data_IF_836283701672
#
_entry.id   IF_836283701672
#
_cell.length_a   1.000
_cell.length_b   1.000
_cell.length_c   1.000
_cell.angle_alpha   90.00
_cell.angle_beta   90.00
_cell.angle_gamma   90.00
#
_symmetry.space_group_name_H-M   'P 1'
#
loop_
_entity.id
_entity.type
_entity.pdbx_description
1 polymer ?
#
# COMPACT_ATOMS: atom_id res chain seq x y z
N UNK A 1 21.15 18.33 7.62
CA UNK A 1 20.63 17.04 7.91
C UNK A 1 19.73 16.56 8.87
N UNK A 2 18.56 15.86 8.90
CA UNK A 2 17.87 14.98 10.14
C UNK A 2 18.19 14.00 10.52
N UNK A 3 18.24 13.70 11.51
CA UNK A 3 18.35 12.10 12.23
C UNK A 3 17.55 11.87 12.89
N UNK A 4 16.80 10.92 12.48
CA UNK A 4 15.85 10.15 13.58
C UNK A 4 16.59 8.55 14.00
N UNK A 5 16.36 8.80 14.97
CA UNK A 5 16.50 7.91 16.06
C UNK A 5 18.28 7.06 16.02
N UNK A 6 19.12 8.00 15.06
CA UNK A 6 20.54 7.23 14.49
C UNK A 6 20.47 6.16 13.69
N UNK A 7 18.76 5.87 12.51
CA UNK A 7 18.78 5.07 12.36
C UNK A 7 18.64 5.73 10.53
N UNK A 8 17.86 6.70 10.82
CA UNK A 8 17.57 7.22 9.52
C UNK A 8 18.13 8.57 9.21
N UNK A 9 18.99 9.49 8.19
CA UNK A 9 19.55 10.22 8.15
C UNK A 9 19.15 11.07 6.72
N UNK A 10 18.31 12.52 6.92
CA UNK A 10 17.66 12.82 5.62
C UNK A 10 18.33 14.22 5.60
N UNK A 11 18.69 14.07 4.26
CA UNK A 11 19.39 15.40 3.87
C UNK A 11 18.31 16.61 2.93
N UNK A 12 18.13 17.42 3.72
CA UNK A 12 17.39 18.16 3.62
C UNK A 12 18.26 19.69 2.85
N UNK A 13 19.36 19.37 2.79
CA UNK A 13 19.99 21.09 2.42
C UNK A 13 19.67 21.48 1.39
N UNK A 14 19.04 20.46 0.51
CA UNK A 14 18.63 21.32 -1.16
C UNK A 14 16.89 22.12 -1.09
N UNK A 15 16.59 21.63 -0.25
CA UNK A 15 15.43 21.80 0.15
C UNK A 15 14.92 23.34 0.76
N UNK A 16 16.40 23.02 1.79
CA UNK A 16 16.20 24.25 2.67
C UNK A 16 17.23 25.83 1.50
N UNK A 17 17.50 25.15 0.96
CA UNK A 17 18.62 26.63 0.49
C UNK A 17 18.38 26.90 -1.07
N UNK A 18 17.33 26.70 -1.44
CA UNK A 18 16.79 26.91 -2.85
C UNK A 18 15.37 28.14 -2.49
N UNK A 19 15.59 29.38 -3.80
CA UNK A 19 15.11 30.55 -3.50
C UNK A 19 13.01 30.33 -3.83
N UNK A 20 12.73 28.60 -4.12
CA UNK A 20 11.39 28.65 -3.92
C UNK A 20 11.38 27.36 -2.42
N UNK A 21 12.35 27.70 -1.86
CA UNK A 21 11.95 26.45 -0.24
C UNK A 21 11.46 27.30 0.68
N UNK A 22 11.43 25.94 1.20
CA UNK A 22 10.65 26.50 2.92
C UNK A 22 12.12 27.06 3.83
N UNK A 23 11.97 28.46 3.78
CA UNK A 23 13.08 28.97 4.77
C UNK A 23 12.89 28.70 6.48
N UNK A 24 13.90 28.76 7.09
CA UNK A 24 13.53 28.58 8.77
C UNK A 24 12.68 29.44 9.19
N UNK A 25 12.70 30.78 8.98
CA UNK A 25 12.08 31.68 8.99
C UNK A 25 10.40 31.31 8.78
N UNK A 26 10.16 30.48 7.74
CA UNK A 26 8.55 30.19 7.31
C UNK A 26 8.33 29.00 8.25
N UNK A 27 9.47 27.95 8.27
CA UNK A 27 9.12 27.42 9.50
C UNK A 27 8.67 27.78 11.01
N UNK A 28 9.28 28.83 11.34
CA UNK A 28 8.95 29.12 12.54
C UNK A 28 8.12 29.84 13.13
N UNK A 29 7.62 30.76 11.57
CA UNK A 29 6.05 31.37 11.49
C UNK A 29 5.06 30.08 11.41
N UNK A 30 5.26 28.81 10.83
CA UNK A 30 4.20 28.16 11.14
C UNK A 30 4.63 26.97 11.71
N UNK A 31 5.39 27.12 12.79
CA UNK A 31 5.14 26.37 13.80
C UNK A 31 4.24 25.31 14.26
N UNK A 32 3.40 26.54 15.00
CA UNK A 32 1.75 26.16 15.26
C UNK A 32 1.23 25.55 14.25
N UNK A 33 0.76 25.38 13.02
CA UNK A 33 0.22 24.84 12.01
C UNK A 33 0.89 23.57 12.19
N UNK A 34 2.35 23.49 11.98
CA UNK A 34 2.74 22.43 11.87
C UNK A 34 2.86 21.53 13.04
N UNK A 35 2.76 21.68 14.46
CA UNK A 35 2.48 21.21 15.31
C UNK A 35 0.89 20.64 15.61
N UNK A 36 -0.03 21.52 15.15
CA UNK A 36 -1.43 20.99 15.23
C UNK A 36 -1.57 20.23 13.94
N UNK A 37 -0.53 19.86 12.95
CA UNK A 37 -0.89 19.05 11.87
C UNK A 37 -0.30 17.60 12.85
N UNK A 38 0.92 17.46 12.73
CA UNK A 38 1.36 16.32 13.59
C UNK A 38 0.36 15.89 14.49
N UNK A 39 0.16 16.68 15.68
CA UNK A 39 -0.80 15.86 16.46
C UNK A 39 -2.22 15.52 15.94
N UNK A 40 -2.86 15.86 14.90
CA UNK A 40 -4.07 15.61 14.18
C UNK A 40 -3.67 14.08 13.45
N UNK A 41 -2.33 14.01 13.16
CA UNK A 41 -2.00 12.45 12.53
C UNK A 41 -1.93 11.20 13.15
N UNK A 42 -1.06 12.34 14.39
CA UNK A 42 -0.65 11.03 15.35
C UNK A 42 -2.07 10.84 16.49
N UNK A 43 -3.35 11.81 16.43
CA UNK A 43 -4.41 11.48 16.73
C UNK A 43 -4.97 10.02 15.58
N UNK A 44 -4.85 10.56 14.09
CA UNK A 44 -5.72 9.82 13.43
C UNK A 44 -5.03 8.38 13.31
N UNK A 45 -3.67 8.29 13.84
CA UNK A 45 -2.96 6.89 13.53
C UNK A 45 -3.48 6.45 15.02
N UNK A 46 -3.52 7.00 16.31
CA UNK A 46 -4.20 6.21 17.49
C UNK A 46 -5.57 5.57 17.74
N UNK A 47 -6.03 6.50 17.13
CA UNK A 47 -7.84 6.04 17.39
C UNK A 47 -8.57 5.57 15.70
N UNK A 48 -7.98 5.98 14.66
CA UNK A 48 -8.12 5.41 13.38
C UNK A 48 -9.61 6.47 12.89
N UNK A 49 -9.17 7.02 13.55
CA UNK A 49 -10.72 8.42 13.22
C UNK A 49 -9.95 9.60 12.55
N UNK A 50 -10.59 10.23 11.16
CA UNK A 50 -10.26 11.30 10.57
C UNK A 50 -10.84 12.35 11.58
N UNK A 51 -10.49 13.35 10.50
CA UNK A 51 -10.89 14.61 11.45
C UNK A 51 -12.41 14.82 11.36
N UNK A 52 -13.20 13.88 10.19
CA UNK A 52 -14.38 13.89 9.85
C UNK A 52 -15.25 12.84 10.21
N UNK A 53 -14.55 12.41 11.46
CA UNK A 53 -15.16 10.75 11.90
C UNK A 53 -15.22 9.77 11.32
N UNK A 54 -14.35 10.04 9.57
CA UNK A 54 -14.71 8.45 9.06
C UNK A 54 -13.13 7.48 9.87
N UNK A 55 -13.32 6.24 8.89
CA UNK A 55 -12.80 5.06 9.72
C UNK A 55 -11.91 5.72 8.99
N UNK A 56 -10.06 5.43 9.46
CA UNK A 56 -8.88 5.15 8.64
C UNK A 56 -7.67 4.32 9.40
N UNK A 57 -8.09 2.94 8.80
CA UNK A 57 -7.27 1.84 9.51
C UNK A 57 -6.44 1.36 8.93
N UNK A 58 -5.95 2.11 7.33
CA UNK A 58 -4.69 1.59 7.04
C UNK A 58 -2.99 1.42 7.70
N UNK A 59 -3.24 2.48 8.61
CA UNK A 59 -1.61 2.33 9.42
C UNK A 59 -1.82 1.30 10.31
N UNK A 60 -2.67 0.57 10.74
CA UNK A 60 -3.08 -0.90 11.94
C UNK A 60 -2.92 -1.84 11.12
N UNK A 61 -3.08 -1.78 9.30
CA UNK A 61 -2.90 -3.55 8.70
C UNK A 61 -1.80 -4.13 9.00
N UNK A 62 -0.32 -3.13 9.52
CA UNK A 62 0.86 -4.27 9.00
C UNK A 62 1.09 -4.85 10.58
N UNK A 63 0.04 -4.15 11.48
CA UNK A 63 -0.13 -4.84 12.88
C UNK A 63 -1.19 -6.09 12.94
N UNK A 64 -1.70 -6.56 12.29
CA UNK A 64 -2.81 -7.59 11.87
C UNK A 64 -3.31 -8.22 13.12
N UNK A 65 -2.09 -8.91 13.05
CA UNK A 65 -1.73 -10.23 14.09
C UNK A 65 -1.54 -9.38 15.64
N UNK A 66 -1.17 -8.40 15.70
CA UNK A 66 -0.89 -8.02 17.30
C UNK A 66 -2.27 -7.57 17.97
N UNK A 67 -1.82 -7.26 19.16
CA UNK A 67 -2.87 -6.97 19.93
C UNK A 67 -3.16 -6.26 20.37
N UNK A 68 -4.75 -4.93 20.53
CA UNK A 68 -4.55 -3.55 20.58
C UNK A 68 -4.87 -3.01 18.97
N UNK A 69 -5.17 -3.90 18.06
CA UNK A 69 -5.13 -3.37 16.56
C UNK A 69 -6.82 -3.07 16.60
N UNK A 70 -6.46 -1.52 16.11
CA UNK A 70 -8.00 -1.34 15.71
C UNK A 70 -8.92 -1.84 15.07
N UNK A 71 -8.93 -2.66 14.02
CA UNK A 71 -8.97 -3.82 13.26
C UNK A 71 -10.04 -5.13 14.31
N UNK A 72 -11.29 -5.26 14.01
CA UNK A 72 -12.03 -6.08 14.56
C UNK A 72 -11.49 -7.77 13.67
N UNK A 73 -12.24 -8.53 14.96
CA UNK A 73 -11.71 -9.99 14.58
C UNK A 73 -12.61 -10.58 13.30
N UNK A 74 -13.90 -9.86 13.39
CA UNK A 74 -14.88 -9.74 11.94
C UNK A 74 -13.68 -9.81 10.34
N UNK A 75 -13.49 -8.79 10.69
CA UNK A 75 -12.75 -7.98 9.49
C UNK A 75 -11.40 -8.80 9.15
N UNK A 76 -10.92 -9.41 10.32
CA UNK A 76 -9.71 -10.01 10.26
C UNK A 76 -9.75 -11.18 9.62
N UNK A 77 -11.18 -12.49 10.20
CA UNK A 77 -12.16 -13.12 9.47
C UNK A 77 -12.22 -13.23 7.98
N UNK A 78 -12.91 -11.63 7.70
CA UNK A 78 -13.34 -11.93 6.38
C UNK A 78 -11.75 -11.87 5.30
N UNK A 79 -10.98 -11.21 6.02
CA UNK A 79 -9.85 -11.06 5.27
C UNK A 79 -8.72 -12.26 5.15
N UNK A 80 -8.98 -13.01 6.30
CA UNK A 80 -8.44 -14.78 5.36
C UNK A 80 -9.10 -15.22 5.32
N UNK A 81 -10.42 -15.38 5.06
CA UNK A 81 -11.40 -16.15 4.22
C UNK A 81 -11.52 -15.97 2.89
N UNK A 82 -11.00 -14.39 2.64
CA UNK A 82 -10.60 -14.43 0.95
C UNK A 82 -9.55 -15.35 0.17
N UNK A 83 -8.53 -15.76 1.24
CA UNK A 83 -7.08 -16.63 0.65
C UNK A 83 -7.98 -18.20 0.31
N UNK A 84 -9.33 -18.61 0.79
CA UNK A 84 -9.98 -19.96 0.23
C UNK A 84 -10.60 -19.09 -1.14
N UNK A 85 -11.48 -18.16 -0.96
CA UNK A 85 -12.19 -17.83 -1.81
C UNK A 85 -11.64 -17.78 -3.26
N UNK A 86 -10.38 -16.89 -3.12
CA UNK A 86 -9.54 -17.28 -4.24
C UNK A 86 -9.16 -18.44 -4.60
N UNK A 87 -9.21 -19.95 -4.38
CA UNK A 87 -9.35 -21.07 -5.00
C UNK A 87 -10.37 -21.03 -5.77
N UNK A 88 -11.16 -20.64 -5.41
CA UNK A 88 -12.59 -21.12 -6.54
C UNK A 88 -12.71 -20.13 -8.06
N UNK A 89 -11.37 -18.79 -8.37
CA UNK A 89 -11.10 -18.30 -9.37
C UNK A 89 -9.80 -19.25 -9.78
N UNK A 90 -9.91 -18.98 -11.29
CA UNK A 90 -8.54 -19.57 -12.36
C UNK A 90 -7.54 -18.21 -12.51
N UNK A 91 -8.30 -17.20 -12.50
CA UNK A 91 -7.66 -16.11 -12.95
C UNK A 91 -7.99 -14.97 -12.05
N UNK A 92 -7.29 -14.48 -11.39
CA UNK A 92 -7.47 -12.68 -10.41
C UNK A 92 -6.25 -11.82 -11.19
N UNK A 93 -6.79 -10.41 -11.25
CA UNK A 93 -6.29 -9.21 -12.33
C UNK A 93 -6.14 -8.19 -11.04
N UNK A 94 -5.70 -7.94 -10.70
CA UNK A 94 -4.88 -6.31 -9.65
C UNK A 94 -5.04 -5.30 -10.61
N UNK A 95 -5.84 -4.43 -10.66
CA UNK A 95 -5.91 -3.07 -11.44
C UNK A 95 -5.43 -2.24 -10.36
N UNK A 96 -4.17 -1.53 -11.05
CA UNK A 96 -3.73 -0.29 -10.11
C UNK A 96 -2.56 0.31 -10.65
N UNK A 97 -2.32 1.28 -10.47
CA UNK A 97 -1.22 2.14 -10.53
C UNK A 97 -0.57 2.92 -9.31
N UNK A 98 0.73 3.23 -9.39
CA UNK A 98 1.90 3.59 -8.58
C UNK A 98 1.51 2.51 -7.17
N UNK A 99 1.39 3.56 -6.38
CA UNK A 99 1.39 2.62 -4.84
C UNK A 99 0.36 1.63 -4.50
N UNK A 100 -1.05 1.42 -5.49
CA UNK A 100 -1.81 0.26 -5.35
C UNK A 100 -1.34 -0.67 -6.64
N UNK A 101 -0.07 -0.38 -7.46
CA UNK A 101 0.40 -1.59 -8.02
C UNK A 101 1.69 -2.14 -7.45
N UNK A 102 2.59 -1.11 -6.92
CA UNK A 102 4.16 -1.33 -7.01
C UNK A 102 4.22 -2.40 -5.37
N UNK A 103 3.56 -2.05 -4.82
CA UNK A 103 3.33 -2.70 -3.44
C UNK A 103 3.18 -4.35 -3.77
N UNK A 104 2.02 -4.32 -4.52
CA UNK A 104 1.10 -5.74 -4.71
C UNK A 104 2.47 -6.72 -5.35
N UNK A 105 3.03 -5.78 -6.51
CA UNK A 105 3.59 -6.75 -7.11
C UNK A 105 4.86 -7.27 -6.50
N UNK A 106 5.59 -6.25 -5.72
CA UNK A 106 6.85 -6.99 -4.78
C UNK A 106 6.56 -7.91 -4.18
N UNK A 107 5.49 -7.89 -3.37
CA UNK A 107 4.80 -9.08 -2.83
C UNK A 107 4.83 -10.02 -3.57
N UNK A 108 4.28 -10.08 -4.33
CA UNK A 108 3.66 -11.31 -5.61
C UNK A 108 5.06 -11.72 -5.99
N UNK A 109 6.03 -11.01 -6.25
CA UNK A 109 7.22 -11.44 -7.23
C UNK A 109 8.37 -12.35 -5.67
N UNK A 110 8.53 -11.93 -4.57
CA UNK A 110 8.86 -12.29 -3.80
C UNK A 110 8.60 -13.24 -3.45
N UNK A 111 7.14 -13.95 -3.44
CA UNK A 111 6.75 -15.08 -2.86
C UNK A 111 6.07 -15.84 -3.57
N UNK A 112 5.92 -15.65 -5.07
CA UNK A 112 4.90 -16.46 -6.32
C UNK A 112 6.51 -16.17 -7.14
N UNK A 113 7.18 -15.49 -7.47
CA UNK A 113 8.00 -15.07 -8.66
C UNK A 113 7.26 -15.16 -9.99
N UNK A 114 8.64 -15.23 -10.87
CA UNK A 114 8.31 -14.47 -12.15
C UNK A 114 7.16 -15.94 -12.89
N UNK A 115 7.38 -16.57 -12.97
CA UNK A 115 6.86 -17.88 -13.19
C UNK A 115 5.49 -18.66 -13.15
N UNK A 116 4.76 -17.98 -11.85
CA UNK A 116 3.87 -18.35 -11.34
C UNK A 116 2.64 -18.87 -12.40
N UNK A 117 2.66 -17.99 -13.19
CA UNK A 117 1.23 -18.26 -13.92
C UNK A 117 1.34 -19.22 -14.79
N UNK A 118 2.75 -20.04 -15.18
CA UNK A 118 3.32 -20.90 -16.01
C UNK A 118 3.21 -22.02 -15.45
N UNK A 119 2.84 -22.19 -14.02
CA UNK A 119 2.25 -23.14 -13.34
C UNK A 119 1.32 -24.12 -13.47
N UNK A 120 1.07 -25.20 -13.17
CA UNK A 120 -0.66 -25.60 -13.00
C UNK A 120 -1.19 -25.19 -12.23
N UNK A 121 -2.14 -25.83 -11.83
CA UNK A 121 -2.91 -25.14 -10.66
C UNK A 121 -2.85 -25.98 -9.28
N UNK A 122 -2.30 -27.05 -9.17
CA UNK A 122 -1.98 -27.86 -8.59
C UNK A 122 -0.70 -27.27 -8.04
N UNK A 123 0.06 -27.47 -8.85
CA UNK A 123 1.72 -26.35 -8.63
C UNK A 123 1.77 -25.44 -7.51
N UNK A 124 0.46 -24.52 -8.08
CA UNK A 124 0.43 -23.29 -6.92
C UNK A 124 -0.45 -23.91 -6.00
N UNK A 125 -1.05 -25.15 -6.05
CA UNK A 125 -1.71 -25.00 -4.46
C UNK A 125 -3.16 -24.84 -4.37
N UNK A 126 -3.54 -24.66 -5.80
CA UNK A 126 -5.17 -24.30 -5.99
C UNK A 126 -5.32 -23.11 -6.44
N UNK A 127 -4.19 -22.22 -6.25
CA UNK A 127 -4.75 -20.77 -6.39
C UNK A 127 -4.91 -20.64 -8.15
N UNK A 128 -5.26 -19.21 -8.19
CA UNK A 128 -5.35 -18.55 -9.43
C UNK A 128 -4.32 -18.18 -10.11
N UNK A 129 -4.38 -18.05 -11.36
CA UNK A 129 -3.22 -17.13 -12.47
C UNK A 129 -3.46 -15.99 -11.77
N UNK A 130 -2.31 -15.08 -11.99
CA UNK A 130 -2.74 -13.24 -11.05
C UNK A 130 -2.03 -12.64 -12.48
N UNK A 131 -2.51 -11.62 -12.69
CA UNK A 131 -2.20 -10.66 -13.36
C UNK A 131 -1.95 -9.23 -13.11
N UNK A 132 -1.34 -8.46 -13.52
CA UNK A 132 -0.75 -7.03 -12.70
C UNK A 132 -2.17 -5.94 -14.21
N UNK A 133 -2.39 -4.83 -13.87
CA UNK A 133 -3.07 -4.26 -15.25
C UNK A 133 -3.41 -2.61 -14.53
N UNK A 134 -3.65 -1.98 -15.51
CA UNK A 134 -4.09 -0.46 -15.27
C UNK A 134 -2.69 0.40 -14.80
N UNK A 135 -1.63 0.15 -15.00
CA UNK A 135 -0.68 0.68 -15.03
C UNK A 135 -0.76 2.35 -15.91
N UNK A 136 -1.40 2.00 -16.91
CA UNK A 136 -1.23 2.65 -18.15
C UNK A 136 -2.83 2.88 -18.95
N UNK A 137 -3.27 3.60 -19.52
CA UNK A 137 -4.55 3.80 -20.25
C UNK A 137 -4.39 3.14 -21.76
N UNK A 138 -3.35 1.88 -22.04
CA UNK A 138 -3.10 1.61 -23.53
C UNK A 138 -4.21 0.45 -23.41
N UNK A 139 -4.94 0.71 -24.53
CA UNK A 139 -6.24 -0.83 -24.62
C UNK A 139 -5.03 -1.70 -25.25
N UNK A 140 -3.96 -1.72 -26.12
CA UNK A 140 -3.58 -2.69 -26.40
C UNK A 140 -2.84 -3.74 -25.72
N UNK A 141 -1.99 -3.08 -24.66
CA UNK A 141 -2.18 -4.14 -23.53
C UNK A 141 -3.10 -5.08 -23.11
N UNK A 142 -4.53 -4.03 -22.49
CA UNK A 142 -5.45 -4.73 -21.98
C UNK A 142 -6.16 -5.80 -22.94
N UNK A 143 -6.03 -5.66 -24.48
CA UNK A 143 -6.73 -6.54 -25.29
C UNK A 143 -6.07 -7.95 -25.41
N UNK A 144 -4.26 -7.98 -25.26
CA UNK A 144 -3.65 -8.59 -25.28
C UNK A 144 -3.84 -9.91 -23.84
N UNK A 145 -3.80 -8.97 -23.15
CA UNK A 145 -4.37 -9.39 -21.58
C UNK A 145 -5.39 -10.72 -21.44
N UNK A 146 -6.75 -9.92 -22.08
CA UNK A 146 -7.92 -10.79 -22.50
C UNK A 146 -7.60 -11.85 -23.40
N UNK A 147 -7.23 -11.48 -24.32
CA UNK A 147 -6.64 -12.86 -25.48
C UNK A 147 -5.93 -13.93 -24.96
N UNK A 148 -5.39 -13.43 -24.01
CA UNK A 148 -4.03 -14.45 -23.22
C UNK A 148 -4.99 -15.03 -22.30
N UNK A 149 -5.81 -14.71 -21.05
CA UNK A 149 -6.55 -15.44 -19.63
C UNK A 149 -7.73 -16.12 -20.76
N UNK A 150 -8.34 -16.00 -22.10
CA UNK A 150 -9.83 -16.34 -22.66
C UNK A 150 -9.11 -17.82 -23.20
N UNK A 151 -7.61 -18.38 -23.47
CA UNK A 151 -7.61 -19.56 -23.82
C UNK A 151 -7.28 -20.35 -23.01
#
# INVERSE_FOLDING_TARGET
>A
MLNINNELFVDIKNFLNHPWSVTPENMVKHADEINQAANAVTELRDTGKGPDGSLVLFPHLPYLLEENVLISEEEKEALFSLKEEAKSYDVVISIGIGGSYLGNQVLFDLFCGPYWNQLTKEERGGYPQFYFAGQNVDPVSLVELFSCISR
#
